data_IF_058834090770
#
_entry.id   IF_058834090770
#
_cell.length_a   1.000
_cell.length_b   1.000
_cell.length_c   1.000
_cell.angle_alpha   90.00
_cell.angle_beta   90.00
_cell.angle_gamma   90.00
#
_symmetry.space_group_name_H-M   'P 1'
#
loop_
_entity.id
_entity.type
_entity.pdbx_description
1 polymer ?
#
# COMPACT_ATOMS: atom_id res chain seq x y z
N UNK A 1 -6.75 -14.39 -12.09
CA UNK A 1 -4.90 -14.07 -11.26
C UNK A 1 -4.11 -15.06 -11.58
N UNK A 2 -3.41 -14.45 -12.28
CA UNK A 2 -1.99 -15.32 -12.69
C UNK A 2 -1.33 -15.55 -11.60
N UNK A 3 -0.47 -16.52 -11.83
CA UNK A 3 0.65 -16.92 -10.47
C UNK A 3 1.84 -16.05 -10.18
N UNK A 4 1.77 -15.29 -11.64
CA UNK A 4 2.88 -13.96 -11.84
C UNK A 4 2.50 -12.90 -10.99
N UNK A 5 1.17 -12.84 -11.26
CA UNK A 5 0.42 -11.46 -10.29
C UNK A 5 0.15 -11.52 -8.97
N UNK A 6 -0.05 -12.79 -9.04
CA UNK A 6 0.05 -12.87 -7.13
C UNK A 6 1.11 -13.06 -6.39
N UNK A 7 2.42 -13.53 -7.43
CA UNK A 7 3.92 -13.36 -6.52
C UNK A 7 4.38 -11.83 -6.60
N UNK A 8 3.50 -10.78 -7.11
CA UNK A 8 3.59 -9.53 -7.39
C UNK A 8 2.97 -8.75 -6.49
N UNK A 9 1.72 -9.00 -6.25
CA UNK A 9 1.11 -8.67 -4.90
C UNK A 9 1.65 -8.96 -3.53
N UNK A 10 1.83 -10.28 -3.59
CA UNK A 10 2.95 -10.92 -2.16
C UNK A 10 4.15 -9.84 -2.11
N UNK A 11 4.70 -9.74 -2.86
CA UNK A 11 5.79 -9.09 -3.14
C UNK A 11 5.76 -7.70 -2.29
N UNK A 12 4.40 -6.85 -2.96
CA UNK A 12 4.27 -5.94 -2.71
C UNK A 12 3.81 -5.33 -1.14
N UNK A 13 2.93 -6.68 -1.06
CA UNK A 13 2.90 -6.42 0.48
C UNK A 13 3.35 -6.73 1.82
N UNK A 14 4.97 -6.91 1.41
CA UNK A 14 5.56 -7.50 2.16
C UNK A 14 6.01 -6.43 3.58
N UNK A 15 6.31 -5.24 3.74
CA UNK A 15 6.44 -4.59 4.90
C UNK A 15 4.92 -4.62 5.33
N UNK A 16 3.60 -4.98 5.30
CA UNK A 16 2.27 -4.99 6.01
C UNK A 16 2.35 -6.27 6.46
N UNK A 17 2.47 -6.95 5.73
CA UNK A 17 2.39 -8.65 6.21
C UNK A 17 3.15 -8.75 7.50
N UNK A 18 4.55 -7.95 7.40
CA UNK A 18 5.45 -8.12 8.49
C UNK A 18 5.29 -7.28 9.96
N UNK A 19 4.42 -6.48 10.03
CA UNK A 19 3.46 -5.40 10.46
C UNK A 19 2.27 -5.90 11.65
N UNK A 20 1.28 -6.91 10.19
CA UNK A 20 0.09 -7.30 11.14
C UNK A 20 0.75 -8.77 12.09
N UNK A 21 1.97 -9.27 11.11
CA UNK A 21 2.42 -9.97 12.21
C UNK A 21 3.30 -10.05 13.47
N UNK A 22 3.43 -8.97 13.81
CA UNK A 22 3.61 -7.87 14.90
C UNK A 22 2.23 -7.61 15.69
N UNK A 23 1.00 -8.09 15.42
CA UNK A 23 -0.08 -7.82 16.17
C UNK A 23 -0.47 -6.05 15.82
N UNK A 24 -0.11 -5.52 15.08
CA UNK A 24 -0.57 -4.12 14.57
C UNK A 24 -1.80 -4.49 13.75
N UNK A 25 -2.92 -3.49 14.63
CA UNK A 25 -4.09 -3.70 14.01
C UNK A 25 -4.39 -2.92 12.93
N UNK A 26 -3.62 -1.76 12.56
CA UNK A 26 -3.63 -0.94 11.48
C UNK A 26 -2.89 -0.79 10.74
N UNK A 27 -2.47 -1.03 9.66
CA UNK A 27 -1.42 -0.51 8.79
C UNK A 27 -2.08 0.48 7.95
N UNK A 28 -1.41 1.42 7.30
CA UNK A 28 -1.82 2.69 6.19
C UNK A 28 -0.99 2.70 5.03
N UNK A 29 -1.10 2.44 3.94
CA UNK A 29 -0.07 2.98 2.86
C UNK A 29 -0.26 4.61 2.42
N UNK A 30 0.45 5.38 2.49
CA UNK A 30 0.18 6.78 1.87
C UNK A 30 1.30 7.16 0.99
N UNK A 31 0.61 7.93 0.06
CA UNK A 31 1.64 8.27 -1.19
C UNK A 31 1.39 9.95 -1.67
N UNK A 32 1.36 10.33 -2.60
CA UNK A 32 1.72 11.79 -3.02
C UNK A 32 1.51 12.12 -4.60
N UNK A 33 0.66 12.68 -4.76
CA UNK A 33 0.96 13.16 -6.40
C UNK A 33 0.51 14.91 -6.57
N UNK A 34 1.38 14.84 -7.31
CA UNK A 34 1.71 16.86 -7.98
C UNK A 34 3.24 17.42 -7.41
N UNK A 35 3.91 16.45 -7.06
CA UNK A 35 4.93 17.15 -7.06
C UNK A 35 5.97 17.45 -8.21
N UNK A 36 5.40 16.94 -9.40
CA UNK A 36 6.50 16.99 -10.59
C UNK A 36 5.91 18.84 -11.33
N UNK A 37 4.91 18.96 -11.82
CA UNK A 37 3.69 19.94 -12.23
C UNK A 37 4.15 21.08 -12.34
N UNK A 38 4.34 22.07 -12.65
CA UNK A 38 5.31 23.41 -12.46
C UNK A 38 3.80 24.38 -11.75
N UNK A 39 3.01 23.98 -11.32
CA UNK A 39 1.69 24.75 -10.63
C UNK A 39 0.65 23.60 -10.66
N UNK A 40 0.14 23.89 -9.58
CA UNK A 40 -1.15 22.89 -8.64
C UNK A 40 -0.45 22.52 -7.59
N UNK A 41 -1.06 21.82 -6.51
CA UNK A 41 -1.29 21.41 -5.28
C UNK A 41 -0.33 20.20 -5.50
N UNK A 42 0.43 19.89 -4.38
CA UNK A 42 0.46 18.64 -3.99
C UNK A 42 -0.30 17.92 -2.97
N UNK A 43 -0.65 16.88 -3.46
CA UNK A 43 -2.28 15.81 -2.83
C UNK A 43 -1.35 14.56 -2.13
N UNK A 44 -2.02 13.95 -0.65
CA UNK A 44 -1.55 12.96 -0.22
C UNK A 44 -2.72 12.28 0.11
N UNK A 45 -2.56 10.91 -0.06
CA UNK A 45 -3.70 10.26 0.54
C UNK A 45 -2.95 8.98 1.42
N UNK A 46 -3.85 9.05 2.43
CA UNK A 46 -3.66 7.86 3.14
C UNK A 46 -5.18 6.80 3.21
N UNK A 47 -4.56 5.15 3.12
CA UNK A 47 -5.99 4.54 3.11
C UNK A 47 -4.99 3.14 4.47
N UNK A 48 -5.82 2.89 5.28
CA UNK A 48 -5.87 1.99 6.49
C UNK A 48 -6.37 0.43 5.34
N UNK A 49 -5.71 -0.24 5.03
CA UNK A 49 -5.95 -1.50 4.54
C UNK A 49 -6.00 -3.13 5.66
N UNK A 50 -7.19 -3.75 5.55
CA UNK A 50 -7.47 -4.99 5.68
C UNK A 50 -6.38 -5.75 5.66
N UNK A 51 -6.31 -6.71 6.54
CA UNK A 51 -5.39 -7.98 6.30
C UNK A 51 -5.95 -8.43 5.44
N UNK A 52 -7.05 -8.71 4.96
CA UNK A 52 -7.08 -9.82 3.62
C UNK A 52 -8.61 -9.30 3.53
N UNK A 53 -8.69 -9.62 1.78
CA UNK A 53 -8.18 -10.21 1.11
C UNK A 53 -6.86 -9.05 0.89
N UNK A 54 -5.59 -9.71 0.13
CA UNK A 54 -4.54 -8.88 -0.46
C UNK A 54 -4.99 -8.28 -1.69
N UNK A 55 -5.67 -7.30 -1.78
CA UNK A 55 -6.61 -7.15 -3.41
C UNK A 55 -7.21 -8.34 -4.28
#
# INVERSE_FOLDING_TARGET
MTDDERKRLEALAHYERALWKTGVAHVAGMDEAGRGPLAGPVVSACVVMPERPLV
#
